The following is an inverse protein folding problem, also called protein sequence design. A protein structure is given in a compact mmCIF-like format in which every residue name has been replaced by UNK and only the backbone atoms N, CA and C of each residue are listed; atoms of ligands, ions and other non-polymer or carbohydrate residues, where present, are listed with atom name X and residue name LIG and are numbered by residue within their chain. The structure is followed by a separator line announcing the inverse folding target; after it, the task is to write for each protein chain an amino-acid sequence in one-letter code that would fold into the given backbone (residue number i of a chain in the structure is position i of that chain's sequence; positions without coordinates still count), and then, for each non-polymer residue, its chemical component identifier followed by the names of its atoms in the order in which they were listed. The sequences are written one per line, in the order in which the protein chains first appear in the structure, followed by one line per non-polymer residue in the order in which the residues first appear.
data_IF_707944835090
#
_entry.id   IF_707944835090
#
_cell.length_a   1.000
_cell.length_b   1.000
_cell.length_c   1.000
_cell.angle_alpha   90.00
_cell.angle_beta   90.00
_cell.angle_gamma   90.00
#
_symmetry.space_group_name_H-M   'P 1'
#
loop_
_entity.id
_entity.type
_entity.pdbx_description
1 polymer ?
#
# COMPACT_ATOMS: atom_id res chain seq x y z
N UNK A 1 -4.90 -17.38 -0.96
CA UNK A 1 -5.40 -16.53 -0.04
C UNK A 1 -6.88 -17.07 -0.98
N UNK A 2 -8.00 -17.71 -0.38
CA UNK A 2 -9.45 -17.58 -0.76
C UNK A 2 -10.58 -17.32 0.26
N UNK A 3 -11.31 -16.80 -0.44
CA UNK A 3 -12.41 -16.00 0.79
C UNK A 3 -13.91 -16.01 -0.35
N UNK A 4 -14.97 -16.06 0.38
CA UNK A 4 -16.27 -16.16 -0.39
C UNK A 4 -16.90 -14.47 -0.50
N UNK A 5 -17.44 -14.26 -1.26
CA UNK A 5 -18.40 -12.71 -2.03
C UNK A 5 -19.42 -12.86 -1.49
N UNK A 6 -20.18 -12.02 -0.78
CA UNK A 6 -21.34 -11.75 -0.51
C UNK A 6 -22.43 -12.51 -1.46
N UNK A 7 -22.50 -12.81 -2.71
CA UNK A 7 -23.27 -13.27 -4.00
C UNK A 7 -22.41 -15.08 -3.26
N UNK A 8 -22.00 -15.30 -2.78
CA UNK A 8 -21.39 -17.12 -2.41
C UNK A 8 -20.49 -17.45 -3.13
N UNK A 9 -20.22 -16.59 -3.96
CA UNK A 9 -18.79 -17.21 -5.51
C UNK A 9 -17.68 -17.26 -4.84
N UNK A 10 -16.75 -18.01 -4.59
CA UNK A 10 -14.99 -18.09 -3.87
C UNK A 10 -14.56 -16.94 -5.23
N UNK A 11 -14.03 -16.73 -4.50
CA UNK A 11 -12.37 -16.09 -5.52
C UNK A 11 -11.03 -16.36 -4.49
N UNK A 12 -9.72 -16.37 -5.34
CA UNK A 12 -8.88 -16.42 -4.73
C UNK A 12 -7.34 -15.15 -5.28
N UNK A 13 -7.24 -14.30 -3.88
CA UNK A 13 -5.85 -13.62 -3.88
C UNK A 13 -4.68 -14.42 -4.18
N UNK A 14 -4.16 -14.18 -5.30
CA UNK A 14 -2.80 -15.02 -5.82
C UNK A 14 -1.35 -13.76 -5.54
N UNK A 15 -0.29 -14.29 -4.88
CA UNK A 15 0.88 -13.18 -4.88
C UNK A 15 1.59 -14.39 -5.82
N UNK A 16 2.60 -13.62 -6.61
CA UNK A 16 3.70 -14.21 -7.36
C UNK A 16 4.68 -13.69 -7.58
N UNK A 17 6.18 -13.85 -7.79
CA UNK A 17 7.02 -13.29 -7.88
C UNK A 17 7.24 -11.96 -8.17
N UNK A 18 6.51 -11.46 -9.12
CA UNK A 18 6.21 -10.53 -9.87
C UNK A 18 4.93 -10.17 -9.98
N UNK A 19 3.49 -10.45 -9.69
CA UNK A 19 2.17 -9.93 -9.83
C UNK A 19 1.22 -10.63 -8.68
N UNK A 20 0.40 -9.43 -8.36
CA UNK A 20 -0.68 -10.32 -7.55
C UNK A 20 -1.92 -10.23 -8.76
N UNK A 21 -2.86 -11.13 -8.44
CA UNK A 21 -3.87 -11.60 -9.44
C UNK A 21 -4.64 -12.21 -8.57
N UNK A 22 -6.04 -11.73 -8.69
CA UNK A 22 -7.53 -12.60 -8.57
C UNK A 22 -7.99 -13.77 -9.45
N UNK A 23 -8.09 -14.56 -8.76
CA UNK A 23 -8.32 -15.81 -9.60
C UNK A 23 -9.89 -15.73 -9.02
N UNK A 24 -10.86 -15.65 -10.43
CA UNK A 24 -12.43 -15.95 -9.83
C UNK A 24 -12.81 -17.05 -10.94
N UNK A 25 -12.99 -18.26 -11.03
CA UNK A 25 -13.19 -19.04 -11.42
C UNK A 25 -12.02 -19.83 -12.06
N UNK A 26 -12.24 -19.85 -13.83
CA UNK A 26 -10.39 -20.33 -14.45
C UNK A 26 -9.74 -19.04 -14.95
N UNK A 27 -10.23 -17.78 -14.23
CA UNK A 27 -9.52 -16.52 -15.16
C UNK A 27 -8.75 -15.66 -14.08
N UNK A 28 -7.84 -15.19 -14.31
CA UNK A 28 -6.76 -14.58 -13.57
C UNK A 28 -6.87 -13.14 -13.85
N UNK A 29 -6.74 -12.26 -12.80
CA UNK A 29 -7.17 -10.61 -12.88
C UNK A 29 -5.98 -10.35 -12.63
N UNK A 30 -5.28 -9.22 -13.40
CA UNK A 30 -3.95 -8.77 -12.98
C UNK A 30 -4.41 -7.57 -11.68
N UNK A 31 -4.10 -7.62 -10.73
CA UNK A 31 -4.61 -6.32 -9.68
C UNK A 31 -3.22 -5.36 -9.04
N UNK A 32 -1.78 -5.99 -9.52
CA UNK A 32 -0.39 -5.41 -9.72
C UNK A 32 -0.75 -4.01 -9.01
N UNK A 33 -0.52 -3.24 -8.33
CA UNK A 33 -0.63 -1.82 -7.99
C UNK A 33 0.22 -0.78 -9.23
N UNK A 34 -0.09 -0.25 -9.52
CA UNK A 34 0.53 0.68 -9.97
C UNK A 34 1.29 1.77 -9.52
N UNK A 35 2.91 1.90 -9.28
CA UNK A 35 3.75 2.21 -8.81
C UNK A 35 3.90 3.88 -9.15
N UNK A 36 3.82 4.30 -10.19
CA UNK A 36 4.04 5.75 -11.01
C UNK A 36 3.57 5.69 -12.27
N UNK A 37 2.79 6.68 -12.96
CA UNK A 37 2.62 6.70 -13.94
C UNK A 37 3.22 8.46 -14.74
N UNK A 38 3.88 7.94 -15.81
CA UNK A 38 4.40 9.00 -16.75
C UNK A 38 3.76 9.42 -17.71
N UNK A 39 3.64 10.64 -17.96
CA UNK A 39 2.61 11.32 -18.79
C UNK A 39 2.88 12.16 -20.19
N UNK A 40 3.13 12.29 -21.25
CA UNK A 40 3.99 12.81 -22.35
C UNK A 40 3.96 14.15 -22.28
N UNK A 41 3.22 15.06 -21.47
CA UNK A 41 3.34 16.51 -21.32
C UNK A 41 3.62 17.02 -19.96
N UNK A 42 4.01 15.74 -19.15
CA UNK A 42 4.70 15.99 -17.86
C UNK A 42 6.34 15.95 -17.49
N UNK A 43 6.55 16.56 -16.56
CA UNK A 43 8.44 16.11 -16.40
C UNK A 43 8.39 15.28 -15.50
N UNK A 44 9.08 13.95 -15.53
CA UNK A 44 9.38 13.27 -17.10
C UNK A 44 8.74 13.00 -17.64
N UNK A 45 8.73 13.52 -19.53
CA UNK A 45 8.33 13.40 -20.09
C UNK A 45 8.43 12.00 -21.30
N UNK A 46 7.45 11.34 -21.87
CA UNK A 46 7.04 10.44 -22.41
C UNK A 46 6.64 10.64 -23.86
N UNK A 47 6.97 12.19 -24.56
CA UNK A 47 7.30 12.53 -25.63
C UNK A 47 8.07 11.73 -26.55
N UNK A 48 7.55 11.09 -27.34
CA UNK A 48 8.33 10.29 -28.55
C UNK A 48 9.60 9.23 -27.56
N UNK A 49 9.34 8.63 -26.39
CA UNK A 49 10.26 8.16 -25.91
C UNK A 49 10.34 7.00 -26.39
N UNK A 50 10.08 6.12 -27.59
CA UNK A 50 10.60 5.12 -28.20
C UNK A 50 11.17 5.19 -29.49
N UNK A 51 12.38 4.59 -29.24
CA UNK A 51 13.37 4.75 -30.21
C UNK A 51 13.74 3.57 -31.23
N UNK A 52 13.46 2.81 -32.36
CA UNK A 52 13.40 1.50 -32.69
C UNK A 52 14.86 1.20 -33.54
N UNK A 53 14.84 -0.35 -33.71
CA UNK A 53 16.27 -0.35 -34.26
C UNK A 53 15.87 -1.62 -35.51
N UNK A 54 17.05 -1.42 -36.27
CA UNK A 54 16.68 -2.32 -37.62
C UNK A 54 18.03 -3.56 -37.45
N UNK A 55 18.90 -3.41 -36.32
CA UNK A 55 19.85 -4.90 -36.50
C UNK A 55 19.21 -5.94 -36.65
N UNK A 56 19.74 -7.09 -37.42
CA UNK A 56 19.09 -8.68 -37.06
C UNK A 56 19.43 -8.75 -36.09
N UNK A 57 18.44 -9.45 -35.49
CA UNK A 57 18.52 -10.33 -34.36
C UNK A 57 17.58 -9.30 -32.65
N UNK A 58 17.65 -8.14 -33.32
CA UNK A 58 17.15 -6.93 -32.23
C UNK A 58 16.32 -6.00 -32.91
N UNK A 59 15.64 -6.59 -33.80
CA UNK A 59 14.46 -5.72 -34.51
C UNK A 59 12.99 -5.44 -33.78
N UNK A 60 12.79 -6.33 -32.68
CA UNK A 60 11.23 -6.15 -32.12
C UNK A 60 12.14 -5.07 -30.90
N UNK A 61 12.92 -5.04 -30.43
CA UNK A 61 13.82 -4.47 -28.73
C UNK A 61 13.83 -2.79 -29.79
N UNK A 62 12.78 -2.53 -28.69
CA UNK A 62 12.66 -0.56 -28.65
C UNK A 62 13.08 0.02 -27.64
N UNK A 63 14.29 1.17 -27.42
CA UNK A 63 14.85 1.55 -26.56
C UNK A 63 13.95 2.56 -26.38
N UNK A 64 13.44 2.90 -24.70
CA UNK A 64 12.34 3.89 -24.09
C UNK A 64 13.47 5.05 -23.56
N UNK A 65 13.45 6.05 -23.30
CA UNK A 65 14.14 6.96 -22.99
C UNK A 65 12.40 7.88 -21.83
N UNK A 66 13.24 7.65 -20.92
CA UNK A 66 12.64 8.38 -19.89
C UNK A 66 13.38 9.05 -18.53
N UNK A 67 13.43 9.97 -18.37
CA UNK A 67 14.41 10.62 -17.42
C UNK A 67 14.00 9.68 -15.90
N UNK A 68 15.02 9.61 -15.22
CA UNK A 68 14.70 9.07 -13.79
C UNK A 68 13.08 8.55 -13.76
N UNK A 69 13.48 7.08 -14.51
CA UNK A 69 12.12 6.41 -14.51
C UNK A 69 12.29 5.59 -13.15
N UNK A 70 13.29 5.77 -12.48
CA UNK A 70 13.36 4.59 -11.04
C UNK A 70 13.20 3.32 -11.34
N UNK A 71 13.19 2.48 -12.69
CA UNK A 71 12.34 0.97 -12.54
C UNK A 71 13.87 0.28 -12.77
N UNK A 72 13.83 -1.23 -12.48
CA UNK A 72 14.39 -2.35 -12.30
C UNK A 72 14.96 -3.28 -13.58
N UNK A 73 15.66 -3.82 -14.01
CA UNK A 73 15.33 -4.54 -14.96
C UNK A 73 14.31 -6.08 -14.18
N UNK A 74 13.18 -6.09 -15.16
CA UNK A 74 11.93 -7.60 -14.47
C UNK A 74 10.92 -6.48 -14.46
N UNK A 75 11.21 -5.21 -13.87
CA UNK A 75 9.72 -4.44 -13.77
C UNK A 75 8.87 -4.64 -14.94
N UNK A 76 7.45 -4.44 -14.65
CA UNK A 76 6.35 -4.47 -15.43
C UNK A 76 5.89 -2.96 -15.79
N UNK A 77 5.82 -2.46 -17.16
CA UNK A 77 5.49 -1.02 -17.71
C UNK A 77 3.94 -1.34 -18.65
N UNK A 78 3.50 -0.33 -18.98
CA UNK A 78 2.23 -0.60 -19.19
C UNK A 78 2.19 0.80 -20.36
N UNK A 79 2.22 1.12 -21.60
CA UNK A 79 2.01 1.68 -22.05
C UNK A 79 0.53 1.66 -23.16
N UNK A 80 0.18 3.25 -23.08
CA UNK A 80 -0.87 3.35 -23.76
C UNK A 80 -0.63 4.78 -24.58
N UNK A 81 -1.68 5.11 -25.57
CA UNK A 81 -1.71 6.56 -26.37
C UNK A 81 -0.82 6.39 -27.24
N UNK A 82 0.06 5.76 -27.48
CA UNK A 82 1.40 5.67 -28.70
C UNK A 82 0.92 5.69 -29.49
N UNK A 83 1.67 6.27 -30.91
CA UNK A 83 1.44 6.10 -32.14
C UNK A 83 2.17 4.99 -32.88
N UNK A 84 2.80 4.25 -34.04
CA UNK A 84 3.20 4.00 -34.67
C UNK A 84 5.07 4.38 -34.66
N UNK A 85 5.69 3.37 -34.56
CA UNK A 85 7.09 4.07 -35.03
C UNK A 85 8.09 3.03 -35.30
N UNK A 86 8.60 3.24 -36.44
CA UNK A 86 9.57 2.39 -37.30
C UNK A 86 9.37 1.18 -37.81
N UNK A 87 7.94 1.31 -38.13
CA UNK A 87 7.14 0.19 -38.95
C UNK A 87 6.70 -0.98 -37.64
N UNK A 88 6.68 -0.78 -36.37
CA UNK A 88 5.90 -1.02 -35.03
C UNK A 88 4.96 -0.21 -35.11
N UNK A 89 3.58 -1.05 -35.20
CA UNK A 89 2.24 -0.31 -34.62
C UNK A 89 2.00 0.19 -33.72
N UNK A 90 1.11 0.61 -33.43
CA UNK A 90 0.56 1.35 -32.02
C UNK A 90 0.18 0.11 -31.16
N UNK A 91 -0.74 -0.90 -32.04
CA UNK A 91 -1.12 -1.90 -31.11
C UNK A 91 -0.40 -3.28 -29.78
N UNK A 92 1.05 -2.71 -30.87
CA UNK A 92 2.03 -3.73 -30.66
C UNK A 92 2.96 -2.83 -29.42
N UNK A 93 2.69 -1.70 -29.63
CA UNK A 93 3.28 -0.46 -28.45
C UNK A 93 2.52 -0.47 -27.14
N UNK A 94 1.23 -0.39 -27.59
CA UNK A 94 -0.11 0.16 -26.10
C UNK A 94 -0.41 -1.21 -25.48
N UNK A 95 0.82 -1.86 -24.57
CA UNK A 95 0.52 -3.24 -24.44
C UNK A 95 1.64 -3.51 -23.30
N UNK A 96 1.35 -4.14 -21.95
CA UNK A 96 2.49 -4.37 -21.18
C UNK A 96 3.99 -4.84 -21.61
N UNK A 97 4.88 -4.47 -21.42
CA UNK A 97 6.07 -5.19 -20.93
C UNK A 97 7.44 -5.17 -20.01
N UNK A 98 7.90 -6.16 -20.27
CA UNK A 98 9.22 -6.29 -18.93
C UNK A 98 10.23 -5.71 -19.12
N UNK A 99 10.64 -4.59 -18.51
CA UNK A 99 11.88 -3.71 -18.75
C UNK A 99 13.14 -4.21 -18.54
N UNK A 100 14.20 -4.38 -19.76
CA UNK A 100 15.46 -4.14 -19.34
C UNK A 100 16.13 -2.90 -19.03
N UNK A 101 16.46 -2.65 -17.93
CA UNK A 101 17.36 -1.07 -17.61
C UNK A 101 18.68 -1.30 -18.40
N UNK A 102 19.23 -0.34 -18.72
CA UNK A 102 20.04 0.24 -19.35
C UNK A 102 20.84 1.22 -18.82
N UNK A 103 19.99 2.55 -18.13
CA UNK A 103 20.69 3.29 -17.18
C UNK A 103 19.47 4.06 -16.26
N UNK A 104 20.06 5.03 -16.02
CA UNK A 104 18.99 5.78 -14.66
C UNK A 104 17.57 6.69 -15.75
N UNK A 105 18.17 6.65 -17.29
CA UNK A 105 16.83 7.29 -17.93
C UNK A 105 16.52 6.45 -19.44
N UNK A 106 17.64 5.26 -19.44
CA UNK A 106 16.68 4.64 -20.22
C UNK A 106 16.52 2.91 -20.24
N UNK A 107 15.29 2.62 -20.87
CA UNK A 107 15.92 0.96 -20.63
C UNK A 107 15.28 0.49 -22.36
N UNK A 108 15.18 -0.91 -22.07
CA UNK A 108 14.76 -1.36 -22.96
C UNK A 108 13.16 -2.23 -22.70
N UNK A 109 12.34 -2.48 -24.25
CA UNK A 109 11.10 -3.42 -24.27
C UNK A 109 11.24 -4.42 -25.20
N UNK A 110 10.78 -5.67 -25.24
CA UNK A 110 10.28 -6.10 -26.54
C UNK A 110 9.04 -6.81 -26.97
N UNK A 111 8.92 -5.84 -28.50
CA UNK A 111 7.64 -6.04 -29.13
C UNK A 111 8.25 -7.03 -30.03
N UNK A 112 6.57 -7.78 -30.05
CA UNK A 112 6.30 -8.65 -31.18
C UNK A 112 6.56 -8.33 -32.05
N UNK A 113 6.42 -6.62 -32.57
CA UNK A 113 6.44 -6.30 -33.99
C UNK A 113 8.05 -6.52 -34.47
N UNK A 114 8.77 -5.93 -35.60
CA UNK A 114 10.00 -5.52 -36.36
C UNK A 114 9.95 -4.59 -36.57
N UNK A 115 11.10 -3.87 -36.56
CA UNK A 115 11.12 -2.33 -36.86
C UNK A 115 11.41 -2.72 -38.79
N UNK A 116 11.01 -1.74 -38.90
CA UNK A 116 11.26 -1.63 -40.57
C UNK A 116 12.22 -0.77 -40.67
N UNK A 117 12.72 0.43 -39.94
CA UNK A 117 13.46 1.86 -40.01
C UNK A 117 13.85 1.84 -38.63
N UNK A 118 15.07 2.50 -38.05
CA UNK A 118 15.25 3.47 -37.08
C UNK A 118 14.37 4.93 -37.02
N UNK A 119 13.80 4.72 -36.03
CA UNK A 119 13.16 6.18 -35.70
C UNK A 119 12.88 6.51 -34.27
N UNK A 120 13.26 7.49 -33.77
CA UNK A 120 12.15 7.85 -32.36
C UNK A 120 11.17 8.79 -32.59
N UNK A 121 9.83 8.35 -31.60
CA UNK A 121 8.55 8.59 -32.35
C UNK A 121 7.72 7.93 -31.08
N UNK A 122 6.45 7.68 -31.39
CA UNK A 122 5.59 7.61 -30.75
C UNK A 122 4.69 8.21 -30.33
N UNK A 123 4.59 10.01 -30.34
CA UNK A 123 3.78 10.71 -30.02
C UNK A 123 3.65 11.17 -28.68
N UNK A 124 2.93 12.72 -28.14
CA UNK A 124 2.65 13.41 -27.36
C UNK A 124 1.83 12.92 -26.33
N UNK A 125 1.09 11.86 -26.88
CA UNK A 125 0.02 11.26 -25.52
C UNK A 125 0.30 10.07 -25.10
N UNK A 126 1.88 9.50 -25.09
CA UNK A 126 2.10 8.59 -24.41
C UNK A 126 2.18 8.12 -22.91
N UNK A 127 1.36 7.57 -22.23
CA UNK A 127 1.24 6.78 -20.92
C UNK A 127 2.30 5.34 -20.82
N UNK A 128 3.16 5.81 -19.73
CA UNK A 128 3.76 4.73 -18.80
C UNK A 128 3.47 4.24 -17.90
N UNK A 129 2.87 3.21 -17.25
CA UNK A 129 2.33 3.40 -15.76
C UNK A 129 3.08 1.46 -16.02
N UNK A 130 4.24 2.43 -14.65
CA UNK A 130 4.87 0.82 -13.54
C UNK A 130 4.25 0.39 -12.64
N UNK A 131 4.04 -0.73 -12.88
CA UNK A 131 3.89 -1.78 -11.72
C UNK A 131 4.66 -1.71 -10.44
N UNK A 132 4.15 -1.95 -9.17
CA UNK A 132 5.30 -2.39 -7.67
C UNK A 132 6.22 -3.19 -8.37
N UNK A 133 7.33 -3.18 -7.56
CA UNK A 133 7.95 -4.45 -7.96
C UNK A 133 7.89 -5.34 -6.53
N UNK A 134 7.41 -6.67 -7.02
CA UNK A 134 7.15 -7.45 -5.96
C UNK A 134 7.78 -8.43 -5.55
N UNK A 135 8.99 -8.85 -6.25
CA UNK A 135 10.03 -9.41 -5.81
C UNK A 135 11.11 -9.51 -7.02
N UNK A 136 12.40 -10.13 -6.70
CA UNK A 136 13.14 -10.63 -7.90
C UNK A 136 12.92 -11.96 -8.46
N UNK A 137 12.87 -12.22 -9.34
CA UNK A 137 13.02 -13.65 -10.04
C UNK A 137 14.14 -14.44 -9.40
N UNK A 138 15.14 -13.84 -9.81
CA UNK A 138 16.22 -14.65 -9.52
C UNK A 138 17.25 -14.14 -8.05
N UNK A 139 16.43 -14.83 -6.39
CA UNK A 139 17.36 -15.19 -5.92
C UNK A 139 19.11 -15.11 -5.82
N UNK A 140 19.80 -14.10 -5.79
CA UNK A 140 21.65 -14.25 -6.30
C UNK A 140 21.62 -15.04 -4.41
N UNK A 141 22.22 -15.72 -4.47
CA UNK A 141 22.61 -16.65 -3.42
C UNK A 141 24.34 -15.69 -2.60
N UNK A 142 23.68 -15.96 -1.69
CA UNK A 142 25.01 -14.79 -0.70
C UNK A 142 26.16 -15.03 -1.09
N UNK A 143 27.27 -14.47 -0.15
CA UNK A 143 28.39 -15.07 0.17
C UNK A 143 28.62 -16.78 0.82
N UNK A 144 29.19 -17.49 -0.04
CA UNK A 144 28.93 -18.66 0.91
C UNK A 144 29.73 -20.05 0.03
N UNK A 145 30.28 -21.08 0.65
CA UNK A 145 30.35 -22.18 0.15
C UNK A 145 28.97 -22.25 -0.60
N UNK A 146 29.21 -22.86 -2.18
CA UNK A 146 28.08 -23.09 -3.05
C UNK A 146 27.50 -22.19 -3.33
N UNK A 147 27.66 -21.10 -3.10
CA UNK A 147 27.09 -19.52 -3.53
C UNK A 147 27.23 -19.03 -4.65
N UNK A 148 27.36 -19.80 -5.73
CA UNK A 148 27.45 -19.16 -7.13
C UNK A 148 28.23 -20.16 -7.89
N UNK A 149 28.59 -19.81 -8.91
CA UNK A 149 29.48 -20.64 -9.75
C UNK A 149 31.15 -20.54 -9.54
N UNK A 150 31.83 -21.90 -9.39
CA UNK A 150 33.32 -22.21 -9.32
C UNK A 150 34.03 -20.74 -10.30
N UNK A 151 34.82 -19.67 -9.83
CA UNK A 151 35.38 -18.70 -10.56
C UNK A 151 35.05 -17.63 -11.19
N UNK A 152 34.23 -17.70 -9.88
CA UNK A 152 33.49 -15.89 -9.86
C UNK A 152 34.74 -14.64 -9.52
N UNK A 153 35.86 -15.42 -9.21
CA UNK A 153 36.92 -14.36 -8.44
C UNK A 153 38.10 -15.01 -8.02
N UNK A 154 38.99 -14.62 -7.92
CA UNK A 154 40.41 -15.06 -7.41
C UNK A 154 40.51 -15.35 -5.84
N UNK A 155 40.53 -16.08 -5.32
CA UNK A 155 41.03 -16.71 -3.99
C UNK A 155 41.22 -14.95 -2.95
N UNK A 156 41.86 -14.09 -3.92
CA UNK A 156 41.71 -13.44 -2.48
C UNK A 156 40.65 -11.80 -3.19
N UNK A 157 40.13 -11.87 -3.92
CA UNK A 157 39.39 -10.47 -4.39
C UNK A 157 37.76 -11.10 -3.66
N UNK A 158 37.28 -10.29 -3.31
CA UNK A 158 35.99 -10.19 -3.03
C UNK A 158 35.31 -9.71 -4.83
N UNK A 159 34.37 -11.05 -5.33
CA UNK A 159 33.59 -11.12 -6.50
C UNK A 159 33.12 -9.79 -6.94
N UNK A 160 33.08 -9.18 -8.38
CA UNK A 160 32.51 -8.32 -8.91
C UNK A 160 31.37 -7.52 -7.48
N UNK A 161 31.52 -6.25 -7.09
CA UNK A 161 30.27 -5.70 -6.13
C UNK A 161 28.88 -6.02 -6.60
N UNK A 162 28.25 -7.20 -6.81
CA UNK A 162 27.21 -7.46 -6.58
C UNK A 162 26.83 -7.73 -4.99
N UNK A 163 26.21 -6.32 -4.58
CA UNK A 163 26.01 -6.50 -3.11
C UNK A 163 25.30 -7.69 -2.89
N UNK A 164 25.25 -8.67 -2.01
CA UNK A 164 24.53 -9.66 -1.65
C UNK A 164 23.04 -9.21 -1.50
N UNK A 165 22.32 -8.87 -2.33
CA UNK A 165 20.62 -8.91 -1.65
C UNK A 165 20.46 -10.44 -1.08
N UNK A 166 20.84 -10.40 0.31
CA UNK A 166 20.29 -10.72 1.25
C UNK A 166 18.76 -10.96 1.29
N UNK A 167 18.20 -11.03 0.20
CA UNK A 167 17.28 -11.04 -0.35
C UNK A 167 16.19 -11.91 0.90
N UNK A 168 15.47 -11.03 1.96
CA UNK A 168 14.75 -11.11 2.93
C UNK A 168 13.48 -12.24 1.72
N UNK A 169 13.22 -12.74 2.15
CA UNK A 169 11.94 -14.14 1.66
C UNK A 169 10.57 -12.42 1.76
N UNK A 170 10.71 -12.68 0.36
CA UNK A 170 9.04 -11.67 0.29
C UNK A 170 7.57 -12.48 0.68
N UNK A 171 7.42 -12.36 1.51
CA UNK A 171 6.12 -12.69 1.81
C UNK A 171 4.78 -11.35 1.62
N UNK A 172 3.62 -12.25 0.88
CA UNK A 172 2.69 -11.55 0.93
C UNK A 172 1.31 -11.84 2.06
N UNK A 173 1.10 -10.84 2.55
CA UNK A 173 -0.29 -11.48 3.88
C UNK A 173 -1.22 -10.70 2.67
N UNK A 174 -2.22 -11.77 2.78
CA UNK A 174 -3.37 -11.23 1.99
C UNK A 174 -5.05 -11.87 3.64
N UNK A 175 -5.72 -10.79 3.21
CA UNK A 175 -6.88 -10.50 4.23
C UNK A 175 -8.23 -10.16 3.49
N UNK A 176 -9.44 -10.25 3.51
CA UNK A 176 -10.20 -9.94 3.28
C UNK A 176 -11.55 -8.68 3.61
N UNK A 177 -11.31 -7.64 3.56
CA UNK A 177 -12.71 -7.15 4.03
C UNK A 177 -13.93 -6.87 3.44
N UNK A 178 -15.17 -7.82 4.17
CA UNK A 178 -16.28 -8.04 2.85
C UNK A 178 -15.83 -8.93 1.83
N UNK A 179 -16.25 -8.03 0.32
CA UNK A 179 -15.88 -8.68 -1.05
C UNK A 179 -14.45 -8.09 -1.51
N UNK A 180 -13.52 -6.80 -0.58
CA UNK A 180 -13.11 -6.51 -0.87
C UNK A 180 -11.39 -7.61 -0.34
N UNK A 181 -10.42 -6.69 -1.12
CA UNK A 181 -9.16 -7.66 -0.92
C UNK A 181 -7.64 -6.65 -0.19
N UNK A 182 -7.35 -7.12 0.75
CA UNK A 182 -6.29 -6.26 1.15
C UNK A 182 -5.03 -7.22 1.10
N UNK A 183 -4.21 -6.34 1.08
CA UNK A 183 -2.88 -6.95 1.29
C UNK A 183 -1.82 -6.22 1.63
N UNK A 184 -0.59 -6.98 1.99
CA UNK A 184 0.99 -6.00 1.91
C UNK A 184 1.98 -6.65 1.48
N UNK A 185 3.05 -6.13 1.30
CA UNK A 185 4.32 -6.65 1.13
C UNK A 185 5.31 -6.34 2.66
N UNK A 186 5.62 -7.59 2.83
CA UNK A 186 6.70 -7.49 4.34
C UNK A 186 7.85 -6.47 4.33
N UNK A 187 8.49 -6.45 2.59
CA UNK A 187 9.46 -5.77 2.69
C UNK A 187 9.40 -3.81 2.28
N UNK A 188 7.88 -4.08 1.47
CA UNK A 188 7.94 -2.48 1.41
C UNK A 188 6.64 -2.03 1.94
N UNK A 189 6.43 -2.55 3.10
CA UNK A 189 5.24 -2.11 4.34
C UNK A 189 4.25 -1.41 3.81
N UNK A 190 3.90 -1.35 2.88
CA UNK A 190 2.55 -0.49 2.14
C UNK A 190 1.54 -1.47 2.16
N UNK A 191 0.22 -1.23 2.80
CA UNK A 191 -1.00 -1.55 2.87
C UNK A 191 -1.45 -1.32 1.62
N UNK A 192 -2.21 -2.32 0.66
CA UNK A 192 -2.73 -2.32 -0.51
C UNK A 192 -3.98 -2.67 -0.03
N UNK A 193 -5.04 -2.07 -1.26
CA UNK A 193 -6.61 -2.52 -1.23
C UNK A 193 -7.14 -2.13 -2.74
N UNK A 194 -7.45 -3.70 -2.97
CA UNK A 194 -8.54 -3.96 -4.26
C UNK A 194 -9.84 -4.01 -3.73
N UNK A 195 -10.40 -3.04 -4.57
CA UNK A 195 -11.97 -3.01 -4.22
C UNK A 195 -12.74 -3.44 -5.27
N UNK A 196 -13.52 -4.79 -5.14
CA UNK A 196 -14.22 -5.84 -6.28
C UNK A 196 -14.90 -4.72 -6.93
N UNK A 197 -15.21 -5.53 -7.92
CA UNK A 197 -16.25 -5.06 -9.46
C UNK A 197 -16.22 -6.29 -10.19
N UNK A 198 -17.73 -6.02 -10.77
CA UNK A 198 -18.55 -7.36 -11.48
C UNK A 198 -17.27 -7.73 -12.30
N UNK A 199 -16.36 -6.65 -13.18
CA UNK A 199 -15.19 -6.71 -14.11
C UNK A 199 -14.13 -7.36 -13.97
N UNK A 200 -14.11 -7.36 -12.76
CA UNK A 200 -12.24 -7.35 -11.89
C UNK A 200 -11.44 -6.82 -12.60
N UNK A 201 -11.45 -5.94 -13.24
CA UNK A 201 -10.82 -5.06 -13.71
C UNK A 201 -10.06 -4.21 -13.17
N UNK A 202 -10.29 -3.85 -11.78
CA UNK A 202 -9.59 -2.70 -11.05
C UNK A 202 -8.06 -3.03 -10.57
N UNK A 203 -7.29 -2.38 -10.73
CA UNK A 203 -6.02 -2.62 -10.04
C UNK A 203 -6.25 -1.89 -8.37
N UNK A 204 -5.28 -3.12 -7.35
CA UNK A 204 -5.36 -2.48 -6.08
C UNK A 204 -4.47 -1.39 -6.14
N UNK A 205 -4.55 -0.44 -5.18
CA UNK A 205 -4.05 0.78 -4.71
C UNK A 205 -3.85 0.78 -3.44
N UNK A 206 -2.94 2.06 -3.03
CA UNK A 206 -2.50 2.24 -1.51
C UNK A 206 -3.53 2.49 -0.60
N UNK A 207 -3.85 1.53 0.30
CA UNK A 207 -4.85 2.42 1.10
C UNK A 207 -4.63 3.55 1.74
N UNK A 208 -3.74 4.18 1.68
CA UNK A 208 -2.87 5.88 2.20
C UNK A 208 -3.87 6.66 1.10
N UNK A 209 -4.12 6.10 -0.50
CA UNK A 209 -4.83 6.87 -1.57
C UNK A 209 -6.60 6.63 -1.60
N UNK A 210 -6.69 6.07 -0.52
CA UNK A 210 -7.91 5.98 -0.88
C UNK A 210 -8.86 7.30 -0.50
N UNK A 211 -9.99 8.05 -0.83
CA UNK A 211 -10.89 9.01 -0.22
C UNK A 211 -11.08 8.89 1.65
N UNK A 212 -10.44 10.20 2.15
CA UNK A 212 -10.85 9.43 4.08
C UNK A 212 -9.47 8.74 4.36
N UNK A 213 -8.67 7.98 4.08
CA UNK A 213 -7.76 7.47 4.49
C UNK A 213 -6.85 9.03 5.56
N UNK A 214 -6.85 8.39 6.60
CA UNK A 214 -6.28 9.48 7.84
C UNK A 214 -4.85 8.20 8.60
N UNK A 215 -3.82 9.02 8.70
CA UNK A 215 -2.65 8.33 8.78
C UNK A 215 -2.56 6.91 9.27
N UNK A 216 -2.61 6.50 7.85
CA UNK A 216 -2.47 5.01 7.58
C UNK A 216 -0.68 4.34 7.08
N UNK A 217 -0.12 3.57 7.99
CA UNK A 217 0.87 3.33 8.81
C UNK A 217 1.54 3.12 6.83
N UNK A 218 2.60 3.83 7.08
CA UNK A 218 3.69 4.00 5.80
C UNK A 218 4.54 2.54 5.79
N UNK A 219 4.42 1.81 6.38
CA UNK A 219 5.29 0.60 6.62
C UNK A 219 4.63 -0.41 7.83
N UNK A 220 4.39 -1.38 7.26
CA UNK A 220 4.54 -2.63 8.37
C UNK A 220 4.65 -3.83 7.92
N UNK A 221 4.76 -5.06 8.90
CA UNK A 221 5.48 -5.97 8.80
C UNK A 221 4.48 -7.23 8.49
N UNK A 222 3.38 -7.09 9.01
CA UNK A 222 1.91 -8.08 8.37
C UNK A 222 0.73 -7.19 8.83
N UNK A 223 -0.10 -6.93 7.97
CA UNK A 223 -1.68 -6.87 8.27
C UNK A 223 -2.57 -8.34 8.08
N UNK A 224 -3.87 -8.04 9.49
CA UNK A 224 -4.51 -8.92 9.32
C UNK A 224 -6.08 -8.13 10.17
N UNK A 225 -7.28 -8.72 9.70
CA UNK A 225 -8.60 -8.24 10.69
C UNK A 225 -8.75 -8.56 11.95
N UNK A 226 -8.90 -8.86 12.73
CA UNK A 226 -8.94 -9.55 13.70
C UNK A 226 -10.57 -9.91 13.54
N UNK A 227 -10.71 -10.57 14.34
CA UNK A 227 -12.48 -10.93 14.62
C UNK A 227 -13.54 -10.50 15.19
N UNK A 228 -13.02 -9.13 15.75
CA UNK A 228 -14.09 -7.66 15.71
C UNK A 228 -13.82 -6.78 14.77
N UNK A 229 -13.48 -7.42 13.50
CA UNK A 229 -13.29 -6.62 12.21
C UNK A 229 -12.24 -5.61 12.00
N UNK A 230 -11.24 -5.13 13.10
CA UNK A 230 -10.46 -4.21 12.82
C UNK A 230 -9.24 -4.63 11.78
N UNK A 231 -8.41 -3.91 11.23
CA UNK A 231 -7.59 -3.98 10.52
C UNK A 231 -6.61 -3.77 11.19
N UNK A 232 -5.31 -4.81 11.85
CA UNK A 232 -4.14 -4.36 12.35
C UNK A 232 -3.21 -4.26 11.13
N UNK A 233 -2.22 -3.54 11.68
CA UNK A 233 -0.65 -3.28 11.23
C UNK A 233 0.18 -3.51 12.43
N UNK A 234 1.01 -4.42 12.47
CA UNK A 234 1.94 -5.31 12.93
C UNK A 234 3.50 -4.92 12.82
N UNK A 235 3.92 -4.65 13.61
CA UNK A 235 5.57 -4.15 13.13
C UNK A 235 5.28 -2.88 12.53
N UNK A 236 4.82 -1.57 12.81
CA UNK A 236 4.21 -0.34 12.21
C UNK A 236 4.89 0.87 12.12
N UNK A 237 4.79 1.82 11.12
CA UNK A 237 5.21 3.05 11.31
C UNK A 237 4.18 3.63 12.08
N UNK A 238 4.49 4.59 13.10
CA UNK A 238 3.99 5.77 13.78
C UNK A 238 3.44 7.08 12.72
N UNK A 239 2.62 7.55 12.97
CA UNK A 239 2.76 8.54 12.60
C UNK A 239 2.99 10.15 13.11
N UNK A 240 3.31 11.17 12.61
CA UNK A 240 3.23 13.05 12.79
C UNK A 240 2.33 13.26 12.59
N UNK A 241 1.49 14.49 13.43
CA UNK A 241 0.69 15.38 13.30
C UNK A 241 1.41 16.52 13.32
N UNK A 242 1.32 17.17 12.36
CA UNK A 242 1.49 18.49 12.07
C UNK A 242 0.19 19.89 11.80
N UNK A 243 0.12 20.66 12.84
CA UNK A 243 -0.85 21.56 12.11
C UNK A 243 0.11 23.08 11.76
N UNK A 244 -0.41 23.93 10.85
CA UNK A 244 -0.38 25.28 10.66
C UNK A 244 -1.14 26.01 11.46
N UNK A 245 0.09 26.98 11.89
CA UNK A 245 -0.55 28.55 12.96
C UNK A 245 -2.34 28.55 12.44
N UNK A 246 -3.44 29.15 12.83
CA UNK A 246 -4.19 29.07 12.84
C UNK A 246 -4.61 30.07 12.04
N UNK A 247 -5.35 30.10 10.88
CA UNK A 247 -6.11 31.29 10.05
C UNK A 247 -7.48 31.57 9.94
N UNK A 248 -7.71 33.24 10.19
CA UNK A 248 -8.81 33.27 10.06
C UNK A 248 -9.94 32.23 8.73
N UNK A 249 -10.85 32.49 8.93
CA UNK A 249 -12.41 32.58 7.96
C UNK A 249 -13.05 33.75 7.99
N UNK A 250 -12.96 33.83 6.71
CA UNK A 250 -13.85 35.20 6.21
C UNK A 250 -15.41 35.29 6.46
N UNK A 251 -15.74 33.67 5.79
CA UNK A 251 -17.40 32.69 5.80
C UNK A 251 -17.12 31.84 5.68
N UNK A 252 -18.47 31.17 6.13
CA UNK A 252 -18.60 29.51 5.88
C UNK A 252 -19.95 29.70 5.24
N UNK A 253 -20.32 29.16 3.62
CA UNK A 253 -21.57 29.01 3.25
C UNK A 253 -22.17 27.60 3.18
N UNK A 254 -23.04 26.61 3.54
CA UNK A 254 -23.50 25.94 3.24
C UNK A 254 -24.74 25.37 2.26
N UNK A 255 -24.62 24.30 1.81
CA UNK A 255 -25.94 23.88 0.50
C UNK A 255 -26.08 22.74 1.31
N UNK A 256 -27.39 22.12 1.56
CA UNK A 256 -27.12 20.58 1.97
C UNK A 256 -26.25 20.34 3.69
N UNK A 257 -25.55 19.14 2.87
CA UNK A 257 -23.93 19.00 3.79
C UNK A 257 -22.45 19.10 3.35
N UNK A 258 -23.09 20.26 2.10
CA UNK A 258 -21.68 20.68 1.94
C UNK A 258 -21.25 22.27 2.40
N UNK A 259 -20.32 22.74 3.07
CA UNK A 259 -20.23 23.61 3.66
C UNK A 259 -18.76 24.16 2.43
N UNK A 260 -19.12 25.47 2.18
CA UNK A 260 -17.88 26.20 1.51
C UNK A 260 -17.25 26.89 2.56
N UNK A 261 -15.98 27.04 2.72
CA UNK A 261 -15.19 27.85 3.56
C UNK A 261 -14.64 28.56 2.55
N UNK A 262 -14.60 30.37 3.03
CA UNK A 262 -14.08 31.43 2.15
C UNK A 262 -13.08 31.71 3.42
N UNK A 263 -11.37 32.01 2.63
CA UNK A 263 -10.47 32.46 3.44
C UNK A 263 -10.14 34.27 2.62
N UNK A 264 -9.38 34.64 3.89
CA UNK A 264 -9.66 36.22 3.41
C UNK A 264 -7.64 36.10 2.82
N UNK A 265 -7.26 35.47 2.45
CA UNK A 265 -5.92 34.72 1.67
C UNK A 265 -5.83 33.80 1.06
N UNK A 266 -4.89 33.46 0.40
CA UNK A 266 -4.21 32.15 -0.63
C UNK A 266 -4.33 31.08 0.53
N UNK A 267 -5.13 30.02 0.70
CA UNK A 267 -5.00 28.77 1.49
C UNK A 267 -4.06 27.84 1.64
N UNK A 268 -3.06 27.48 0.00
CA UNK A 268 -2.64 26.49 -0.05
C UNK A 268 -3.10 25.18 0.60
N UNK A 269 -3.95 25.04 0.23
CA UNK A 269 -5.02 24.02 0.39
C UNK A 269 -4.92 22.83 -0.58
N UNK A 270 -4.68 21.90 -0.92
CA UNK A 270 -5.30 21.05 -1.78
C UNK A 270 -6.34 19.76 -1.63
N UNK A 271 -7.28 19.55 -2.26
CA UNK A 271 -8.07 18.02 -2.53
C UNK A 271 -7.47 17.09 -1.51
N UNK A 272 -8.33 16.73 -0.98
CA UNK A 272 -8.00 15.87 0.42
C UNK A 272 -6.94 15.95 1.48
N UNK A 273 -6.61 17.11 1.75
CA UNK A 273 -6.20 17.98 2.84
C UNK A 273 -7.18 17.62 3.81
N UNK A 274 -6.70 17.44 5.02
CA UNK A 274 -7.30 17.51 6.16
C UNK A 274 -7.25 18.95 7.00
N UNK A 275 -8.07 19.92 7.30
CA UNK A 275 -8.38 20.82 8.18
C UNK A 275 -9.26 20.82 9.20
N UNK A 276 -8.52 21.70 10.41
CA UNK A 276 -9.43 21.63 11.83
C UNK A 276 -9.99 23.10 11.81
N UNK A 277 -11.29 23.18 11.98
CA UNK A 277 -12.45 24.11 11.85
C UNK A 277 -12.40 24.52 13.44
N UNK A 278 -12.14 25.68 13.66
CA UNK A 278 -12.72 26.00 15.60
C UNK A 278 -13.18 27.20 15.53
N UNK A 279 -13.85 27.44 16.71
CA UNK A 279 -14.93 28.81 16.49
C UNK A 279 -15.77 29.11 15.68
N UNK A 280 -16.00 28.36 15.18
CA UNK A 280 -17.82 28.14 14.80
C UNK A 280 -18.74 28.58 15.60
N UNK A 281 -19.93 29.01 14.93
CA UNK A 281 -21.17 29.14 15.37
C UNK A 281 -22.14 28.95 14.19
N UNK A 282 -23.12 27.68 14.12
CA UNK A 282 -23.06 26.83 15.36
C UNK A 282 -22.02 25.55 15.61
N UNK A 283 -22.08 25.41 16.47
CA UNK A 283 -20.50 24.33 16.59
C UNK A 283 -20.51 23.09 15.61
N UNK A 284 -21.60 22.85 15.67
CA UNK A 284 -21.25 21.75 14.42
C UNK A 284 -21.27 21.97 12.71
N UNK A 285 -20.43 23.57 12.08
CA UNK A 285 -19.32 23.75 11.74
C UNK A 285 -18.06 23.17 11.89
N UNK A 286 -17.39 23.07 13.29
CA UNK A 286 -16.12 22.83 13.96
C UNK A 286 -15.84 21.41 13.93
N UNK A 287 -14.43 21.37 13.54
CA UNK A 287 -13.65 19.73 13.86
C UNK A 287 -12.76 19.82 12.82
N UNK A 288 -12.46 18.02 13.15
CA UNK A 288 -11.38 17.96 11.46
C UNK A 288 -12.34 17.48 10.75
N UNK A 289 -12.22 18.17 9.38
CA UNK A 289 -12.55 17.72 8.08
C UNK A 289 -11.65 17.48 6.84
N UNK A 290 -12.01 16.28 5.89
CA UNK A 290 -10.76 16.18 4.39
C UNK A 290 -11.79 17.30 3.57
N UNK A 291 -11.07 17.84 3.07
CA UNK A 291 -11.06 19.13 1.84
C UNK A 291 -11.72 18.21 0.42
N UNK A 292 -13.01 18.64 0.19
CA UNK A 292 -13.41 17.42 -1.13
C UNK A 292 -13.44 18.64 -2.28
N UNK A 293 -13.36 19.64 -2.30
CA UNK A 293 -12.74 20.38 -3.58
C UNK A 293 -11.98 21.54 -2.91
N UNK A 294 -11.30 22.34 -3.99
CA UNK A 294 -10.85 23.40 -3.82
C UNK A 294 -10.82 24.45 -5.23
N UNK A 295 -12.23 24.91 -4.88
CA UNK A 295 -13.21 25.91 -6.33
C UNK A 295 -11.93 26.94 -6.58
N UNK A 296 -11.27 27.94 -5.76
CA UNK A 296 -10.17 28.84 -5.94
C UNK A 296 -9.50 28.92 -4.53
N UNK A 297 -8.19 29.62 -4.44
CA UNK A 297 -7.07 29.66 -4.27
C UNK A 297 -7.69 30.14 -2.57
N UNK A 298 -8.57 30.70 -2.79
CA UNK A 298 -9.30 31.20 -1.36
C UNK A 298 -10.72 30.91 -0.75
N UNK A 299 -11.03 29.45 -1.63
CA UNK A 299 -12.47 28.48 -1.28
C UNK A 299 -11.78 27.17 -1.30
N UNK A 300 -12.31 26.29 -0.21
CA UNK A 300 -12.46 24.98 -0.59
C UNK A 300 -13.70 24.69 0.60
N UNK A 301 -14.20 23.57 0.00
CA UNK A 301 -15.03 22.73 0.55
C UNK A 301 -15.10 21.31 1.50
N UNK A 302 -15.82 20.72 2.76
CA UNK A 302 -15.86 20.23 3.19
C UNK A 302 -17.29 19.41 3.26
N UNK A 303 -17.70 18.38 3.76
CA UNK A 303 -18.95 17.51 3.90
C UNK A 303 -19.09 17.90 5.53
N UNK A 304 -20.15 18.16 5.89
CA UNK A 304 -20.87 18.00 6.98
C UNK A 304 -21.82 17.03 7.29
N UNK A 305 -22.19 16.85 8.66
CA UNK A 305 -22.52 15.32 9.34
C UNK A 305 -24.26 15.29 8.89
N UNK A 306 -25.26 16.74 9.34
CA UNK A 306 -26.00 17.48 9.09
C UNK A 306 -25.94 18.47 8.34
N UNK A 307 -27.37 18.93 7.73
CA UNK A 307 -27.35 20.38 7.42
C UNK A 307 -27.78 21.16 7.99
N UNK A 308 -26.57 22.10 8.55
CA UNK A 308 -26.83 23.00 9.58
C UNK A 308 -27.41 24.48 9.15
N UNK A 309 -27.91 25.12 10.33
CA UNK A 309 -28.00 26.63 9.69
C UNK A 309 -27.26 27.68 9.49
N UNK A 310 -27.41 29.22 9.50
CA UNK A 310 -26.59 29.61 8.71
C UNK A 310 -25.26 30.21 9.79
N UNK A 311 -24.24 30.45 9.24
CA UNK A 311 -22.62 30.74 10.46
C UNK A 311 -22.88 31.59 11.03
N UNK A 312 -23.14 32.61 12.10
CA UNK A 312 -23.12 33.86 12.58
C UNK A 312 -21.53 34.13 13.16
N UNK A 313 -20.45 33.10 13.47
CA UNK A 313 -19.14 33.26 14.10
C UNK A 313 -18.46 31.97 12.95
N UNK A 314 -17.40 32.63 11.72
CA UNK A 314 -17.21 31.80 10.88
C UNK A 314 -15.59 31.06 11.64
N UNK A 315 -15.12 31.42 13.13
CA UNK A 315 -13.77 31.11 13.54
C UNK A 315 -12.53 31.39 12.72
N UNK A 316 -12.11 30.19 12.54
CA UNK A 316 -10.78 29.78 12.18
C UNK A 316 -10.46 28.37 11.98
N UNK A 317 -8.98 28.13 11.09
CA UNK A 317 -8.75 26.94 10.46
C UNK A 317 -7.12 26.78 10.85
N UNK A 318 -6.79 25.32 10.72
CA UNK A 318 -5.80 24.97 10.62
C UNK A 318 -5.79 23.63 9.39
N UNK A 319 -4.31 23.61 8.72
CA UNK A 319 -4.65 22.84 8.36
C UNK A 319 -3.31 21.87 8.81
N UNK A 320 -3.71 20.31 8.82
CA UNK A 320 -3.19 19.37 9.63
C UNK A 320 -1.96 18.31 8.43
N UNK A 321 -1.58 18.26 8.76
CA UNK A 321 -0.62 17.12 7.89
C UNK A 321 -0.05 15.89 8.53
N UNK A 322 -0.59 15.16 8.21
CA UNK A 322 0.05 13.66 8.61
C UNK A 322 1.05 13.26 7.50
N UNK A 323 2.35 12.74 8.41
CA UNK A 323 3.08 12.45 7.66
C UNK A 323 3.72 10.90 8.54
N UNK A 324 4.47 10.09 7.81
CA UNK A 324 4.74 9.13 8.29
C UNK A 324 6.15 8.84 9.82
N UNK A 325 6.13 8.44 10.59
CA UNK A 325 6.68 8.79 11.91
C UNK A 325 7.88 7.15 11.62
N UNK A 326 8.72 7.33 12.79
CA UNK A 326 9.33 6.18 12.43
C UNK A 326 8.65 4.67 12.66
N UNK A 327 9.28 3.80 11.86
CA UNK A 327 9.24 2.75 12.09
C UNK A 327 9.44 1.67 13.83
N UNK A 328 8.54 1.44 13.89
CA UNK A 328 8.87 0.57 15.28
C UNK A 328 8.44 -0.70 15.36
N UNK A 329 9.22 -2.31 15.45
CA UNK A 329 8.50 -3.29 15.33
C UNK A 329 8.09 -4.23 16.32
N UNK A 330 8.12 -3.52 16.86
CA UNK A 330 7.04 -3.67 18.37
C UNK A 330 5.78 -3.07 18.56
N UNK A 331 5.55 -2.07 17.28
CA UNK A 331 3.96 -1.31 17.22
C UNK A 331 3.06 -2.11 16.85
N UNK A 332 1.67 -2.27 17.40
CA UNK A 332 0.71 -2.37 16.76
C UNK A 332 -0.14 -1.29 16.22
N UNK A 333 -0.66 -1.25 15.48
CA UNK A 333 -1.83 0.12 15.30
C UNK A 333 -2.88 -1.04 14.52
N UNK A 334 -4.54 -0.04 15.00
CA UNK A 334 -5.29 -0.42 14.15
C UNK A 334 -5.88 0.77 14.04
N UNK A 335 -6.84 -0.22 12.92
CA UNK A 335 -8.10 0.79 12.04
C UNK A 335 -9.47 1.00 12.71
N UNK A 336 -9.72 2.19 12.82
CA UNK A 336 -11.50 2.34 13.20
C UNK A 336 -11.75 1.25 12.33
N UNK A 337 -13.22 0.46 12.90
CA UNK A 337 -14.48 -0.15 12.56
C UNK A 337 -15.30 0.52 12.21
N UNK A 338 -15.53 1.58 11.31
CA UNK A 338 -16.21 2.19 10.81
C UNK A 338 -17.47 1.59 10.21
N UNK A 339 -18.35 1.68 10.68
CA UNK A 339 -19.97 0.96 10.38
C UNK A 339 -20.34 2.11 9.52
N UNK A 340 -20.38 3.56 9.72
CA UNK A 340 -21.56 4.33 9.11
C UNK A 340 -20.74 5.49 8.04
N UNK A 341 -19.16 5.59 7.73
CA UNK A 341 -19.59 6.19 6.26
C UNK A 341 -19.08 5.45 5.09
N UNK A 342 -18.72 4.10 4.97
CA UNK A 342 -18.55 3.29 4.43
C UNK A 342 -17.48 2.72 5.10
N UNK A 343 -17.31 1.24 4.02
CA UNK A 343 -16.34 -0.39 4.77
C UNK A 343 -14.96 -0.12 4.42
N UNK A 344 -14.73 0.65 4.95
CA UNK A 344 -13.24 0.58 4.19
C UNK A 344 -12.10 1.39 5.13
N UNK A 345 -10.93 0.24 5.85
CA UNK A 345 -10.39 0.59 7.19
C UNK A 345 -9.11 1.73 7.07
N UNK A 346 -9.76 2.70 6.50
CA UNK A 346 -8.65 3.94 5.78
C UNK A 346 -8.07 4.67 7.43
N UNK A 347 -9.24 4.73 7.96
CA UNK A 347 -8.69 5.40 9.56
C UNK A 347 -7.84 5.02 10.40
N UNK A 348 -6.56 5.21 10.49
CA UNK A 348 -5.74 4.77 11.78
C UNK A 348 -5.63 6.32 12.90
N UNK A 349 -6.15 7.67 12.54
CA UNK A 349 -6.05 8.54 13.81
C UNK A 349 -6.73 8.09 15.28
N UNK A 350 -6.18 7.73 16.38
CA UNK A 350 -7.27 7.66 17.56
C UNK A 350 -7.96 8.99 17.61
N UNK A 351 -8.92 8.73 17.98
CA UNK A 351 -10.08 9.83 18.25
C UNK A 351 -11.16 9.21 19.41
N UNK A 352 -11.69 10.84 19.94
CA UNK A 352 -12.74 10.05 21.13
C UNK A 352 -13.70 9.78 20.26
N UNK A 353 -13.92 9.78 19.19
CA UNK A 353 -15.54 9.34 18.10
C UNK A 353 -15.26 7.81 17.36
N UNK A 354 -13.59 7.22 17.31
CA UNK A 354 -13.16 6.52 16.64
C UNK A 354 -13.26 5.69 17.90
N UNK A 355 -12.38 4.23 17.15
CA UNK A 355 -11.94 2.81 17.55
C UNK A 355 -10.77 2.85 16.98
N UNK A 356 -9.71 3.37 16.35
CA UNK A 356 -8.73 3.21 15.87
C UNK A 356 -7.70 3.68 17.15
N UNK A 357 -6.18 2.97 17.24
CA UNK A 357 -5.64 3.15 18.34
C UNK A 357 -3.92 3.02 17.91
N UNK A 358 -3.61 2.06 19.00
CA UNK A 358 -1.94 1.66 18.63
C UNK A 358 -1.72 1.33 20.26
N UNK A 359 -1.27 -0.24 20.21
CA UNK A 359 -0.35 -0.40 21.45
C UNK A 359 1.25 -1.04 20.83
N UNK A 360 1.61 -1.40 22.50
CA UNK A 360 2.80 -1.88 22.25
C UNK A 360 3.31 -3.16 22.58
N UNK A 361 3.64 -3.76 21.85
CA UNK A 361 4.39 -4.99 22.60
C UNK A 361 5.29 -5.42 23.32
N UNK A 362 5.54 -5.43 24.66
CA UNK A 362 6.64 -5.18 26.04
C UNK A 362 7.71 -6.21 25.96
N UNK A 363 7.54 -7.53 25.14
CA UNK A 363 8.62 -8.32 24.84
C UNK A 363 8.99 -8.97 23.90
N UNK A 364 10.00 -8.93 23.77
CA UNK A 364 11.03 -8.98 22.42
C UNK A 364 11.57 -8.05 21.41
N UNK A 365 12.15 -8.06 20.69
CA UNK A 365 12.85 -7.43 19.78
C UNK A 365 11.86 -6.97 18.01
N UNK A 366 11.39 -7.50 18.03
CA UNK A 366 10.13 -7.44 17.06
C UNK A 366 8.86 -8.24 16.91
N UNK A 367 8.14 -8.07 16.48
CA UNK A 367 6.43 -8.83 16.04
C UNK A 367 7.13 -9.42 15.12
N UNK A 368 6.81 -10.93 14.63
CA UNK A 368 7.36 -12.05 13.64
C UNK A 368 6.09 -12.08 13.06
N UNK A 369 4.59 -12.48 13.86
CA UNK A 369 3.06 -12.37 12.75
C UNK A 369 2.51 -12.29 13.97
N UNK A 370 0.87 -12.95 13.33
CA UNK A 370 0.18 -12.80 14.57
C UNK A 370 -1.14 -13.33 13.40
N UNK A 371 -1.53 -14.05 14.19
CA UNK A 371 -3.03 -14.79 13.33
C UNK A 371 -4.21 -15.08 14.80
N UNK A 372 -5.78 -15.18 14.11
CA UNK A 372 -6.38 -15.25 14.88
C UNK A 372 -6.63 -16.97 15.39
N UNK A 373 -7.22 -16.73 16.54
CA UNK A 373 -7.71 -17.92 17.03
C UNK A 373 -8.65 -18.01 17.95
N UNK A 374 -9.88 -18.49 17.67
CA UNK A 374 -11.10 -18.29 18.38
C UNK A 374 -11.76 -16.92 18.58
N UNK A 375 -11.37 -16.05 19.85
CA UNK A 375 -12.64 -14.47 19.18
C UNK A 375 -10.88 -13.48 19.75
N UNK A 376 -9.70 -14.34 19.38
CA UNK A 376 -8.48 -13.38 19.82
C UNK A 376 -7.45 -13.57 18.99
N UNK A 377 -6.64 -12.31 18.73
CA UNK A 377 -5.41 -12.87 17.89
C UNK A 377 -4.23 -12.94 18.56
N UNK A 378 -3.48 -13.46 18.45
CA UNK A 378 -2.40 -14.02 19.02
C UNK A 378 -0.88 -13.06 18.11
N UNK A 379 -0.04 -12.71 18.80
CA UNK A 379 0.56 -12.27 18.59
C UNK A 379 2.00 -12.74 18.79
N UNK A 380 2.98 -13.22 18.08
CA UNK A 380 4.15 -13.52 18.28
C UNK A 380 5.32 -12.42 18.17
N UNK A 381 6.48 -12.58 18.98
CA UNK A 381 7.27 -11.75 18.43
C UNK A 381 8.56 -12.84 18.33
N UNK A 382 9.86 -12.22 18.71
CA UNK A 382 11.11 -13.42 18.14
C UNK A 382 11.31 -13.99 19.59
N UNK A 383 10.48 -14.00 21.04
CA UNK A 383 11.13 -14.55 22.12
C UNK A 383 9.91 -14.90 23.00
N UNK A 384 8.59 -14.37 22.86
CA UNK A 384 7.09 -13.97 23.28
C UNK A 384 5.97 -14.31 22.28
N UNK A 385 4.73 -14.42 22.94
CA UNK A 385 3.63 -15.37 22.45
C UNK A 385 2.78 -14.05 23.55
N UNK A 386 1.88 -12.73 22.91
CA UNK A 386 0.81 -12.33 24.06
C UNK A 386 -0.24 -12.82 22.90
N UNK A 387 -1.42 -11.99 23.91
CA UNK A 387 -3.14 -12.11 22.79
C UNK A 387 -3.27 -10.84 22.74
N UNK A 388 -3.93 -10.78 22.09
CA UNK A 388 -4.85 -9.49 21.76
C UNK A 388 -6.36 -9.76 21.74
N UNK A 389 -6.77 -9.48 22.70
CA UNK A 389 -8.31 -9.01 22.82
C UNK A 389 -9.67 -7.62 22.49
N UNK A 390 -10.52 -8.04 21.92
CA UNK A 390 -11.41 -6.92 21.87
C UNK A 390 -12.00 -6.77 23.24
N UNK A 391 -11.66 -5.00 24.10
CA UNK A 391 -12.38 -4.89 25.02
C UNK A 391 -14.42 -4.75 24.77
N UNK A 392 -13.93 -3.69 23.87
CA UNK A 392 -15.26 -3.25 23.43
C UNK A 392 -15.54 -1.70 24.60
N UNK A 393 -14.61 -1.29 24.82
CA UNK A 393 -14.31 0.20 25.86
C UNK A 393 -13.78 0.87 25.51
N UNK A 394 -13.48 1.90 26.04
CA UNK A 394 -12.67 3.56 25.63
C UNK A 394 -11.00 2.61 25.33
N UNK A 395 -10.62 1.71 25.84
CA UNK A 395 -9.60 0.96 25.75
C UNK A 395 -10.24 -0.18 24.56
N UNK A 396 -9.75 -0.16 23.39
CA UNK A 396 -10.34 -0.98 22.21
C UNK A 396 -9.85 -2.28 22.26
N UNK A 397 -8.80 -2.24 22.67
CA UNK A 397 -7.98 -3.64 22.80
C UNK A 397 -6.96 -3.63 24.17
N UNK A 398 -7.07 -5.37 24.73
CA UNK A 398 -6.23 -5.35 25.97
C UNK A 398 -5.16 -6.28 25.04
N UNK A 399 -4.46 -6.09 25.95
CA UNK A 399 -2.80 -7.18 25.11
C UNK A 399 -2.13 -7.68 26.25
N UNK A 400 -2.07 -9.01 26.61
CA UNK A 400 -1.69 -9.69 27.65
C UNK A 400 -0.82 -10.98 26.89
N UNK A 401 0.35 -10.71 28.47
CA UNK A 401 1.43 -12.09 27.89
C UNK A 401 0.64 -13.09 28.39
N UNK A 402 1.17 -14.37 27.07
CA UNK A 402 0.70 -15.69 27.86
C UNK A 402 2.23 -16.25 27.71
N UNK A 403 3.06 -16.12 27.01
CA UNK A 403 4.11 -16.37 27.40
C UNK A 403 5.92 -15.95 27.15
N UNK A 404 6.39 -16.00 27.67
CA UNK A 404 7.86 -15.32 27.74
C UNK A 404 8.67 -15.60 26.84
N UNK A 405 8.60 -17.22 27.10
CA UNK A 405 9.81 -18.20 26.67
C UNK A 405 8.94 -18.89 25.03
N UNK A 406 8.56 -18.08 24.34
CA UNK A 406 8.21 -19.47 22.45
C UNK A 406 8.55 -17.87 21.94
N UNK A 407 9.23 -18.64 20.95
CA UNK A 407 9.13 -18.43 19.76
C UNK A 407 8.45 -18.59 18.46
N UNK A 408 8.54 -18.31 17.50
CA UNK A 408 8.12 -19.00 16.09
C UNK A 408 9.02 -18.50 15.33
N UNK A 409 9.40 -19.99 14.39
CA UNK A 409 10.25 -20.02 13.54
C UNK A 409 10.06 -19.19 12.57
N UNK A 410 8.73 -18.34 12.06
CA UNK A 410 8.64 -17.87 11.20
C UNK A 410 7.11 -17.05 10.78
N UNK A 411 7.15 -16.19 9.93
CA UNK A 411 5.52 -15.40 9.87
C UNK A 411 4.55 -16.57 9.27
N UNK A 412 5.00 -17.75 8.63
CA UNK A 412 3.93 -18.58 8.10
C UNK A 412 4.05 -20.13 9.35
N UNK A 413 4.87 -20.39 9.91
CA UNK A 413 5.27 -21.19 10.82
C UNK A 413 4.72 -21.96 11.81
N UNK A 414 3.07 -21.35 11.29
CA UNK A 414 1.48 -21.54 12.45
C UNK A 414 0.34 -22.45 11.37
N UNK A 415 -0.61 -22.98 12.29
CA UNK A 415 -1.89 -23.43 11.57
C UNK A 415 -2.92 -23.57 12.41
N UNK A 416 -3.88 -22.85 12.18
CA UNK A 416 -5.17 -23.17 13.18
C UNK A 416 -6.25 -24.40 12.75
N UNK A 417 -6.48 -25.02 13.68
CA UNK A 417 -6.77 -26.59 13.64
C UNK A 417 -7.75 -26.92 14.71
N UNK A 418 -8.91 -26.53 14.20
CA UNK A 418 -10.32 -27.27 15.11
C UNK A 418 -10.00 -25.74 16.55
N UNK A 419 -10.12 -24.29 15.91
CA UNK A 419 -10.03 -23.51 17.18
C UNK A 419 -8.74 -23.73 18.15
N UNK A 420 -7.69 -24.57 17.94
CA UNK A 420 -6.33 -24.70 18.54
C UNK A 420 -5.32 -23.92 17.26
N UNK A 421 -4.54 -23.55 17.97
CA UNK A 421 -3.23 -22.60 16.68
C UNK A 421 -2.00 -23.74 17.51
N UNK A 422 -1.92 -24.21 16.31
CA UNK A 422 -0.55 -25.29 16.41
C UNK A 422 0.46 -24.30 15.79
N UNK A 423 1.94 -24.31 16.39
CA UNK A 423 2.85 -23.83 15.53
C UNK A 423 4.60 -24.21 15.89
N UNK A 424 5.25 -24.03 15.18
CA UNK A 424 6.72 -24.50 15.08
C UNK A 424 7.42 -23.11 16.04
N UNK A 425 8.54 -23.32 16.73
CA UNK A 425 9.23 -22.88 17.02
C UNK A 425 11.02 -23.41 17.03
N UNK A 426 11.95 -22.56 17.25
CA UNK A 426 13.30 -23.03 16.68
C UNK A 426 13.57 -24.44 17.37
N UNK A 427 13.06 -24.44 18.62
CA UNK A 427 13.27 -25.52 18.99
C UNK A 427 12.11 -26.93 19.47
N UNK A 428 11.09 -26.55 19.23
CA UNK A 428 9.78 -27.05 19.69
C UNK A 428 8.53 -26.99 19.53
N UNK A 429 7.76 -27.12 19.01
CA UNK A 429 6.02 -27.73 18.68
C UNK A 429 5.45 -27.46 19.69
N UNK A 430 4.33 -26.49 19.59
CA UNK A 430 3.76 -25.94 20.54
C UNK A 430 2.34 -26.02 20.15
N UNK A 431 1.57 -26.00 21.24
CA UNK A 431 0.15 -25.70 20.71
C UNK A 431 -0.23 -24.30 21.64
N UNK A 432 -1.68 -23.57 21.46
CA UNK A 432 -2.39 -23.15 22.04
C UNK A 432 -3.87 -23.59 22.01
N UNK A 433 -4.36 -24.00 22.77
CA UNK A 433 -6.09 -24.38 23.08
C UNK A 433 -6.34 -23.66 24.05
N UNK A 434 -6.09 -22.34 25.25
CA UNK A 434 -6.39 -21.48 25.90
C UNK A 434 -5.23 -21.68 26.77
N UNK A 435 -3.90 -22.16 26.82
CA UNK A 435 -3.05 -22.17 27.43
C UNK A 435 -1.65 -22.56 26.35
N UNK A 436 -0.51 -22.02 26.70
CA UNK A 436 0.21 -22.59 25.64
C UNK A 436 1.21 -23.87 26.22
N UNK A 437 0.80 -24.81 25.47
CA UNK A 437 1.20 -26.25 25.75
C UNK A 437 2.49 -26.38 24.54
N UNK A 438 3.69 -27.41 24.96
CA UNK A 438 4.44 -27.68 24.52
C UNK A 438 4.15 -29.41 23.56
#
# INVERSE_FOLDING_TARGET
YVYSLDTGAEIAGLGTTKKIYIRAGTTLYDITPIRVTYIGSTTPSTNNCFTTNTTTGTKGKVSVTLAAHGAETGDSVTFSGSAAVGGITAAQLNLEFEVTVLDGNTFTIQTAGTATSVATGGGTSIVAAFQINIGTEVTVGGYGWSSGTWGRSTWDSSGPDVEPVIGNLRLIFMDNFNNDLIFNLNQSGIIYYWTYSASFGNRAVALSSLPGAIAVPAGTEKTLFTPSGHLLALGATSYNEASTAGASISGIASTGTTATVTTGSAHGIAVNDYVFLFGQTPTGYSGTYQVVTVPSTTTFTYTLLSSLGSVTAAGAYQLISYSGGAYDPMLIRFADVNADIGPKPEVWRPDLANSAGFLFVKEGSKIITGANVRQETLIWTDTSLSTLQFLGTAEVFGLQLLSSDTNIMGANAYANVNNNMYWMGTDSFFVYDGRVNV
#
